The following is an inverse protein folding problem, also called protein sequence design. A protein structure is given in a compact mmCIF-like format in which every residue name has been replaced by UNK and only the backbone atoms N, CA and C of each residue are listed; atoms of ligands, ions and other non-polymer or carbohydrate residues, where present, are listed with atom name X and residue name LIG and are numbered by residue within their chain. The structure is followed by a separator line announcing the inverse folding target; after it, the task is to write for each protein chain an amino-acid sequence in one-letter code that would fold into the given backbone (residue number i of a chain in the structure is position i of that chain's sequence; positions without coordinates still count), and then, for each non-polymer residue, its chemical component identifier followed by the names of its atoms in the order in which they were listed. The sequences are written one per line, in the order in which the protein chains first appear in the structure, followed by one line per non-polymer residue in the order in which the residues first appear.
data_IF_702594050172
#
_entry.id   IF_702594050172
#
_cell.length_a   1.000
_cell.length_b   1.000
_cell.length_c   1.000
_cell.angle_alpha   90.00
_cell.angle_beta   90.00
_cell.angle_gamma   90.00
#
_symmetry.space_group_name_H-M   'P 1'
#
loop_
_entity.id
_entity.type
_entity.pdbx_description
1 polymer ?
#
# COMPACT_ATOMS: atom_id res chain seq x y z
N UNK A 1 -26.97 10.11 25.81
CA UNK A 1 -26.03 9.29 25.41
C UNK A 1 -27.29 8.33 24.04
N UNK A 2 -26.52 8.24 22.47
CA UNK A 2 -27.39 7.37 21.80
C UNK A 2 -27.25 5.98 22.02
N UNK A 3 -27.77 5.13 21.25
CA UNK A 3 -27.34 3.77 21.18
C UNK A 3 -26.15 3.69 20.71
N UNK A 4 -25.99 4.28 19.55
CA UNK A 4 -24.88 4.54 18.55
C UNK A 4 -22.94 4.55 19.82
N UNK A 5 -23.59 5.69 20.25
CA UNK A 5 -22.43 6.32 21.27
C UNK A 5 -21.91 5.21 22.56
N UNK A 6 -23.33 4.13 22.72
CA UNK A 6 -22.96 3.24 24.29
C UNK A 6 -21.85 2.06 22.93
N UNK A 7 -22.47 1.87 22.28
CA UNK A 7 -21.96 0.45 21.17
C UNK A 7 -20.74 0.99 21.03
N UNK A 8 -20.06 2.10 20.74
CA UNK A 8 -19.26 2.89 21.02
C UNK A 8 -17.75 2.94 21.86
N UNK A 9 -18.42 3.32 22.73
CA UNK A 9 -17.93 3.22 24.12
C UNK A 9 -17.60 1.51 24.36
N UNK A 10 -18.30 0.68 24.07
CA UNK A 10 -17.93 -0.65 24.20
C UNK A 10 -16.94 -1.46 23.61
N UNK A 11 -17.14 -0.42 22.67
CA UNK A 11 -16.07 -1.01 21.32
C UNK A 11 -14.44 -0.71 21.71
N UNK A 12 -14.97 0.43 22.42
CA UNK A 12 -12.96 1.04 22.78
C UNK A 12 -12.85 0.81 24.15
N UNK A 13 -13.63 0.18 24.93
CA UNK A 13 -13.47 -0.62 26.41
C UNK A 13 -13.22 -2.16 25.86
N UNK A 14 -13.61 -2.79 25.05
CA UNK A 14 -13.12 -4.14 24.57
C UNK A 14 -11.70 -3.66 24.07
N UNK A 15 -11.53 -2.58 22.90
CA UNK A 15 -10.26 -2.49 22.36
C UNK A 15 -9.30 -2.30 22.99
N UNK A 16 -9.16 -1.51 24.43
CA UNK A 16 -8.31 -1.45 25.35
C UNK A 16 -7.96 -2.39 26.74
N UNK A 17 -9.15 -3.48 26.56
CA UNK A 17 -8.92 -4.40 27.90
C UNK A 17 -8.24 -5.40 27.55
N UNK A 18 -7.54 -5.93 28.35
CA UNK A 18 -6.45 -7.22 28.35
C UNK A 18 -7.22 -8.22 27.08
N UNK A 19 -6.47 -8.62 26.34
CA UNK A 19 -6.53 -9.19 25.18
C UNK A 19 -7.70 -8.76 24.46
N UNK A 20 -7.57 -7.14 24.24
CA UNK A 20 -8.55 -6.52 23.00
C UNK A 20 -8.04 -6.67 22.05
N UNK A 21 -6.42 -7.15 21.68
CA UNK A 21 -6.26 -7.20 20.12
C UNK A 21 -5.81 -8.60 20.10
N UNK A 22 -6.41 -9.68 20.46
CA UNK A 22 -6.91 -11.13 20.20
C UNK A 22 -7.19 -11.75 19.57
N UNK A 23 -6.88 -12.33 18.23
CA UNK A 23 -7.62 -12.96 17.50
C UNK A 23 -9.28 -13.70 17.86
N UNK A 24 -9.50 -14.02 19.07
CA UNK A 24 -10.71 -14.50 19.41
C UNK A 24 -11.67 -13.55 19.49
N UNK A 25 -11.37 -12.24 20.03
CA UNK A 25 -12.48 -11.84 19.65
C UNK A 25 -12.94 -11.02 18.58
N UNK A 26 -12.11 -11.06 17.23
CA UNK A 26 -12.16 -10.66 16.05
C UNK A 26 -12.81 -11.90 15.22
N UNK A 27 -12.66 -13.16 15.55
CA UNK A 27 -13.12 -14.66 14.97
C UNK A 27 -14.97 -14.76 15.85
N UNK A 28 -14.68 -14.68 17.16
CA UNK A 28 -16.10 -14.32 17.58
C UNK A 28 -17.15 -13.26 17.11
N UNK A 29 -16.68 -11.59 16.65
CA UNK A 29 -17.04 -11.05 16.24
C UNK A 29 -17.68 -11.57 14.23
N UNK A 30 -16.74 -12.36 13.71
CA UNK A 30 -17.11 -12.31 12.43
C UNK A 30 -18.37 -13.76 12.12
N UNK A 31 -17.99 -14.38 13.25
CA UNK A 31 -18.99 -15.68 13.79
C UNK A 31 -20.59 -15.15 13.87
N UNK A 32 -20.88 -14.11 14.46
CA UNK A 32 -21.52 -13.22 15.16
C UNK A 32 -22.29 -11.94 14.21
N UNK A 33 -21.61 -12.09 13.30
CA UNK A 33 -21.87 -10.99 12.73
C UNK A 33 -22.13 -9.43 13.08
N UNK A 34 -22.35 -9.17 14.20
CA UNK A 34 -21.92 -7.72 15.14
C UNK A 34 -21.70 -7.92 16.43
N UNK A 35 -21.42 -6.87 16.59
CA UNK A 35 -20.88 -6.75 18.52
C UNK A 35 -21.91 -6.92 19.79
N UNK A 36 -23.53 -6.33 18.95
CA UNK A 36 -24.24 -6.33 19.73
C UNK A 36 -24.94 -8.09 19.67
N UNK A 37 -25.34 -8.98 18.45
CA UNK A 37 -25.28 -10.22 18.46
C UNK A 37 -24.11 -11.07 19.90
N UNK A 38 -23.14 -10.29 19.62
CA UNK A 38 -21.85 -11.15 19.80
C UNK A 38 -22.30 -11.19 22.06
N UNK A 39 -22.69 -9.59 22.79
CA UNK A 39 -23.51 -9.69 23.54
C UNK A 39 -24.56 -10.25 24.01
N UNK A 40 -25.48 -10.56 22.83
CA UNK A 40 -26.56 -11.80 23.58
C UNK A 40 -26.08 -12.99 23.95
N UNK A 41 -25.04 -13.44 23.46
CA UNK A 41 -24.04 -14.99 23.52
C UNK A 41 -24.19 -15.22 24.96
N UNK A 42 -24.11 -16.77 25.52
CA UNK A 42 -23.92 -17.23 26.57
C UNK A 42 -22.51 -16.83 27.22
N UNK A 43 -22.01 -17.12 28.48
CA UNK A 43 -20.68 -16.91 28.57
C UNK A 43 -19.84 -18.22 27.98
N UNK A 44 -20.77 -19.70 28.39
CA UNK A 44 -20.02 -20.44 27.60
C UNK A 44 -19.73 -20.56 26.38
N UNK A 45 -20.15 -20.08 25.42
CA UNK A 45 -20.22 -19.79 24.16
C UNK A 45 -18.96 -18.55 23.74
N UNK A 46 -19.11 -17.91 24.79
CA UNK A 46 -17.65 -16.35 24.85
C UNK A 46 -16.57 -17.59 25.38
N UNK A 47 -16.43 -18.17 25.73
CA UNK A 47 -15.05 -19.10 26.68
C UNK A 47 -14.67 -20.10 25.29
N UNK A 48 -15.50 -20.60 24.62
CA UNK A 48 -15.80 -21.46 23.66
C UNK A 48 -14.79 -20.57 22.24
N UNK A 49 -14.65 -19.32 22.27
CA UNK A 49 -14.58 -18.48 21.29
C UNK A 49 -12.68 -18.15 22.26
N UNK A 50 -12.69 -18.20 22.78
CA UNK A 50 -11.67 -18.29 23.61
C UNK A 50 -10.97 -16.80 24.28
N UNK A 51 -12.68 -15.80 24.09
CA UNK A 51 -12.50 -14.41 25.26
C UNK A 51 -11.76 -14.50 26.27
N UNK A 52 -11.30 -13.49 26.48
CA UNK A 52 -10.16 -13.38 28.07
C UNK A 52 -11.63 -13.22 29.23
N UNK A 53 -11.58 -12.99 30.33
CA UNK A 53 -12.31 -12.96 31.59
C UNK A 53 -12.70 -11.78 31.52
N UNK A 54 -11.82 -10.83 30.49
CA UNK A 54 -11.93 -8.93 30.70
C UNK A 54 -13.03 -8.72 29.62
N UNK A 55 -12.81 -9.45 28.26
CA UNK A 55 -13.84 -9.44 27.12
C UNK A 55 -15.17 -9.75 28.08
N UNK A 56 -15.58 -10.66 28.57
CA UNK A 56 -17.02 -11.10 28.88
C UNK A 56 -17.47 -11.13 29.89
N UNK A 57 -16.54 -9.93 30.49
CA UNK A 57 -17.20 -9.17 31.85
C UNK A 57 -17.78 -8.12 31.13
N UNK A 58 -17.08 -7.09 30.34
CA UNK A 58 -17.43 -6.03 29.49
C UNK A 58 -18.89 -6.31 28.56
N UNK A 59 -18.25 -7.50 27.60
CA UNK A 59 -20.09 -8.12 27.22
C UNK A 59 -21.41 -8.53 28.09
N UNK A 60 -20.86 -8.43 29.34
CA UNK A 60 -21.70 -8.92 30.23
C UNK A 60 -22.55 -7.64 31.37
N UNK A 61 -21.67 -6.57 30.22
CA UNK A 61 -22.39 -5.23 31.04
C UNK A 61 -21.42 -4.92 32.32
N UNK A 62 -20.37 -5.30 32.94
CA UNK A 62 -19.87 -4.79 33.98
C UNK A 62 -19.05 -3.47 33.54
N UNK A 63 -18.46 -2.92 34.34
CA UNK A 63 -18.07 -1.65 33.71
C UNK A 63 -16.31 -2.10 33.52
N UNK A 64 -15.99 -1.08 32.57
CA UNK A 64 -14.72 -1.64 31.83
C UNK A 64 -13.59 -0.33 33.08
N UNK A 65 -12.32 -0.98 33.06
CA UNK A 65 -11.42 -0.78 34.07
C UNK A 65 -10.76 0.76 33.68
N UNK A 66 -10.52 1.56 34.46
CA UNK A 66 -10.44 3.04 34.68
C UNK A 66 -9.64 3.53 33.79
N UNK A 67 -8.59 2.57 33.33
CA UNK A 67 -7.30 2.72 32.19
C UNK A 67 -7.73 2.38 31.07
N UNK A 68 -8.67 1.52 31.03
CA UNK A 68 -9.70 1.20 29.53
C UNK A 68 -10.50 2.49 29.06
N UNK A 69 -11.14 2.87 30.37
CA UNK A 69 -11.75 4.11 29.87
C UNK A 69 -11.34 5.44 29.63
N UNK A 70 -10.24 6.04 30.25
CA UNK A 70 -8.97 6.66 30.13
C UNK A 70 -7.96 6.65 28.61
N UNK A 71 -7.90 5.50 28.02
CA UNK A 71 -7.43 5.18 26.47
C UNK A 71 -8.48 5.65 25.52
N UNK A 72 -9.72 4.86 25.88
CA UNK A 72 -11.10 5.29 25.21
C UNK A 72 -11.54 6.60 25.23
N UNK A 73 -11.51 7.55 26.13
CA UNK A 73 -11.80 8.75 26.14
C UNK A 73 -10.51 9.64 25.31
N UNK A 74 -8.87 9.29 25.22
CA UNK A 74 -8.13 9.73 24.28
C UNK A 74 -8.76 9.54 22.89
N UNK A 75 -9.39 8.69 22.51
CA UNK A 75 -9.58 8.16 21.14
C UNK A 75 -11.19 9.48 21.04
N UNK A 76 -11.38 8.95 21.80
CA UNK A 76 -12.72 10.29 21.66
C UNK A 76 -12.26 11.59 20.83
N UNK A 77 -11.67 11.80 22.08
CA UNK A 77 -10.68 13.52 21.80
C UNK A 77 -10.08 13.86 20.32
N UNK A 78 -9.23 12.20 20.20
CA UNK A 78 -8.74 12.50 18.69
C UNK A 78 -9.40 12.30 17.81
N UNK A 79 -10.67 11.33 18.18
CA UNK A 79 -12.25 11.42 16.39
C UNK A 79 -12.62 13.21 16.69
N UNK A 80 -12.32 14.36 17.56
CA UNK A 80 -13.07 15.72 17.57
C UNK A 80 -12.52 16.03 16.67
N UNK A 81 -11.68 15.83 15.95
CA UNK A 81 -11.11 16.49 14.54
C UNK A 81 -12.49 15.87 13.02
N UNK A 82 -12.50 16.50 12.36
CA UNK A 82 -13.43 16.55 11.39
C UNK A 82 -12.69 15.30 10.56
N UNK A 83 -11.66 15.25 9.85
CA UNK A 83 -10.98 14.36 9.18
C UNK A 83 -10.43 13.07 10.12
N UNK A 84 -10.98 13.25 11.16
CA UNK A 84 -10.65 11.87 12.15
C UNK A 84 -11.36 10.74 12.30
N UNK A 85 -11.69 9.83 12.18
CA UNK A 85 -12.84 8.84 12.41
C UNK A 85 -12.52 7.50 12.93
N UNK A 86 -13.07 6.83 13.81
CA UNK A 86 -13.34 5.73 14.21
C UNK A 86 -14.59 5.00 14.15
N UNK A 87 -14.23 3.85 13.53
CA UNK A 87 -14.97 3.05 12.41
C UNK A 87 -14.86 1.64 12.91
N UNK A 88 -15.94 0.91 14.14
CA UNK A 88 -16.16 -0.08 14.77
C UNK A 88 -16.93 -0.92 13.76
N UNK A 89 -16.67 -2.20 13.87
CA UNK A 89 -17.25 -3.44 13.83
C UNK A 89 -18.08 -3.13 12.49
N UNK A 90 -19.39 -2.68 13.30
CA UNK A 90 -20.71 -2.62 13.47
C UNK A 90 -20.85 -1.46 12.87
N UNK A 91 -20.35 -0.64 12.24
CA UNK A 91 -20.27 0.54 11.21
C UNK A 91 -20.48 0.42 9.98
N UNK A 92 -21.37 1.63 9.37
CA UNK A 92 -22.15 1.03 8.04
C UNK A 92 -20.42 1.89 6.82
N UNK A 93 -19.73 1.91 7.30
CA UNK A 93 -18.23 2.54 6.83
C UNK A 93 -17.14 1.56 7.02
N UNK A 94 -17.85 0.58 7.66
CA UNK A 94 -16.52 -0.64 8.16
C UNK A 94 -16.67 -1.69 6.26
N UNK A 95 -15.08 -1.48 5.84
CA UNK A 95 -15.16 -2.18 4.70
C UNK A 95 -15.57 -3.64 4.48
N UNK A 96 -16.55 -3.89 3.87
CA UNK A 96 -17.52 -4.96 3.68
C UNK A 96 -16.04 -6.48 3.29
N UNK A 97 -15.33 -5.79 2.54
CA UNK A 97 -14.41 -6.90 2.47
C UNK A 97 -13.34 -7.67 3.53
N UNK A 98 -13.07 -6.30 4.23
CA UNK A 98 -12.44 -6.51 5.41
C UNK A 98 -13.33 -7.24 6.45
N UNK A 99 -14.20 -7.38 6.60
CA UNK A 99 -15.89 -8.14 7.31
C UNK A 99 -15.74 -9.78 7.41
N UNK A 100 -14.99 -9.81 5.76
CA UNK A 100 -15.02 -11.39 5.15
C UNK A 100 -13.87 -11.80 5.96
N UNK A 101 -12.88 -11.52 6.08
CA UNK A 101 -11.64 -11.58 6.79
C UNK A 101 -11.49 -12.10 7.86
N UNK A 102 -10.48 -13.74 7.94
CA UNK A 102 -10.89 -14.27 9.67
C UNK A 102 -10.72 -13.40 10.58
N UNK A 103 -9.68 -12.65 10.91
CA UNK A 103 -9.76 -11.54 12.08
C UNK A 103 -9.94 -9.94 11.78
N UNK A 104 -10.97 -9.72 11.27
CA UNK A 104 -11.51 -8.21 10.96
C UNK A 104 -11.06 -7.55 12.48
N UNK A 105 -10.75 -6.45 12.29
CA UNK A 105 -10.44 -5.54 13.15
C UNK A 105 -11.36 -4.95 14.22
N UNK A 106 -11.58 -5.22 15.32
CA UNK A 106 -12.30 -4.40 15.97
C UNK A 106 -13.31 -2.93 15.70
N UNK A 107 -12.20 -1.83 15.41
CA UNK A 107 -11.60 -1.08 15.20
C UNK A 107 -10.71 -0.83 14.81
N UNK A 108 -11.19 0.36 13.69
CA UNK A 108 -10.31 0.97 12.48
C UNK A 108 -9.90 2.51 12.87
N UNK A 109 -8.96 3.18 13.33
CA UNK A 109 -8.39 4.62 13.13
C UNK A 109 -8.36 5.11 11.79
N UNK A 110 -9.11 5.92 11.63
CA UNK A 110 -8.91 6.64 10.07
C UNK A 110 -8.73 7.79 9.58
N UNK A 111 -7.78 8.72 9.07
CA UNK A 111 -7.84 9.82 8.78
C UNK A 111 -7.95 10.42 7.30
N UNK A 112 -8.91 11.20 6.99
CA UNK A 112 -8.95 11.41 5.83
C UNK A 112 -10.31 10.72 5.09
N UNK A 113 -10.46 10.68 3.89
CA UNK A 113 -11.80 9.93 3.22
C UNK A 113 -12.17 8.59 3.36
N UNK A 114 -13.52 8.58 4.05
CA UNK A 114 -14.38 7.66 4.75
C UNK A 114 -15.22 6.98 3.16
N UNK A 115 -15.24 7.69 2.30
CA UNK A 115 -15.78 7.03 0.75
C UNK A 115 -14.48 6.78 0.25
N UNK A 116 -13.26 7.21 0.05
CA UNK A 116 -12.29 6.28 -0.48
C UNK A 116 -11.71 4.78 0.34
N UNK A 117 -11.88 5.31 1.21
CA UNK A 117 -11.81 3.44 2.44
C UNK A 117 -12.70 2.51 2.13
N UNK A 118 -13.95 3.15 1.55
CA UNK A 118 -15.12 1.84 0.99
C UNK A 118 -14.88 1.70 -0.04
N UNK A 119 -14.19 2.28 -0.87
CA UNK A 119 -14.22 2.00 -2.96
C UNK A 119 -13.42 0.81 -3.24
N UNK A 120 -13.52 0.24 -4.30
CA UNK A 120 -12.67 -0.32 -4.83
C UNK A 120 -11.35 -0.22 -5.12
N UNK A 121 -10.85 -1.37 -3.71
CA UNK A 121 -9.32 -1.42 -3.93
C UNK A 121 -8.35 -2.06 -4.31
N UNK A 122 -7.06 -2.20 -5.05
CA UNK A 122 -6.25 -3.06 -5.31
C UNK A 122 -5.26 -2.94 -4.63
N UNK A 123 -4.41 -3.74 -3.73
CA UNK A 123 -3.52 -3.82 -3.22
C UNK A 123 -1.99 -3.46 -3.76
N UNK A 124 -1.01 -2.94 -3.84
CA UNK A 124 -0.04 -2.65 -4.66
C UNK A 124 1.58 -2.48 -3.92
N UNK A 125 2.45 -4.20 -3.16
CA UNK A 125 3.40 -3.77 -2.75
C UNK A 125 4.39 -4.52 -3.41
N UNK A 126 5.98 -4.36 -2.54
CA UNK A 126 7.09 -5.05 -2.82
C UNK A 126 8.12 -4.59 -1.93
N UNK A 127 9.22 -4.65 -2.71
CA UNK A 127 10.73 -4.44 -1.94
C UNK A 127 10.64 -2.78 -1.62
N UNK A 128 11.64 -2.73 0.04
CA UNK A 128 11.68 -1.35 0.26
C UNK A 128 13.20 -0.81 -0.39
N UNK A 129 13.44 -1.76 -0.95
CA UNK A 129 15.03 -1.45 -1.92
C UNK A 129 14.62 -1.52 -3.69
N UNK A 130 13.43 -1.32 -3.68
CA UNK A 130 12.98 -1.52 -5.10
C UNK A 130 14.35 -0.92 -6.16
N UNK A 131 14.21 -1.48 -6.92
CA UNK A 131 15.15 -1.02 -8.55
C UNK A 131 14.38 0.72 -8.95
N UNK A 132 15.01 1.14 -9.81
CA UNK A 132 14.27 2.41 -10.43
C UNK A 132 13.51 1.78 -11.40
N UNK A 133 13.28 0.18 -12.25
CA UNK A 133 12.39 -0.02 -12.70
C UNK A 133 11.12 -0.59 -11.78
N UNK A 134 11.19 -1.31 -10.39
CA UNK A 134 10.13 -1.31 -9.69
C UNK A 134 9.45 0.15 -8.99
N UNK A 135 10.45 0.96 -8.69
CA UNK A 135 9.74 2.02 -8.44
C UNK A 135 8.67 2.70 -9.57
N UNK A 136 9.68 2.84 -11.03
CA UNK A 136 8.70 3.62 -12.10
C UNK A 136 7.43 2.36 -12.10
N UNK A 137 7.73 1.23 -12.29
CA UNK A 137 6.12 0.41 -12.62
C UNK A 137 5.23 0.56 -11.57
N UNK A 138 5.73 0.26 -10.41
CA UNK A 138 4.42 0.84 -9.18
C UNK A 138 4.19 2.18 -8.97
N UNK A 139 4.58 3.33 -9.86
CA UNK A 139 3.84 4.47 -10.20
C UNK A 139 3.01 4.61 -11.05
N UNK A 140 3.82 4.18 -11.90
CA UNK A 140 3.14 3.71 -13.45
C UNK A 140 1.36 2.82 -13.08
N UNK A 141 1.61 1.55 -12.34
CA UNK A 141 0.57 1.18 -12.52
C UNK A 141 -0.84 1.09 -11.67
N UNK A 142 0.13 2.02 -10.68
CA UNK A 142 -0.94 2.57 -9.32
C UNK A 142 -1.76 3.80 -10.17
N UNK A 143 -0.88 4.69 -10.93
CA UNK A 143 -1.68 5.49 -11.74
C UNK A 143 -2.42 5.35 -13.16
N UNK A 144 -2.28 4.57 -13.31
CA UNK A 144 -3.57 3.82 -14.33
C UNK A 144 -4.49 3.52 -14.13
N UNK A 145 -4.45 2.30 -12.48
CA UNK A 145 -5.64 1.84 -12.13
C UNK A 145 -6.46 2.65 -11.61
N UNK A 146 -5.61 3.83 -11.24
CA UNK A 146 -6.45 5.02 -10.35
C UNK A 146 -7.13 5.80 -11.33
N UNK A 147 -6.71 5.93 -12.55
CA UNK A 147 -7.33 6.76 -13.91
C UNK A 147 -8.76 5.63 -14.08
N UNK A 148 -8.54 4.04 -14.37
CA UNK A 148 -9.69 3.70 -14.31
C UNK A 148 -10.85 3.61 -13.06
N UNK A 149 -10.47 4.15 -11.75
CA UNK A 149 -11.31 3.62 -10.75
C UNK A 149 -10.88 3.27 -9.86
N UNK A 150 -10.12 2.24 -9.73
CA UNK A 150 -9.08 1.28 -8.77
C UNK A 150 -8.59 2.31 -7.42
N UNK A 151 -8.83 2.31 -6.48
CA UNK A 151 -8.19 3.16 -5.71
C UNK A 151 -7.24 1.90 -4.96
N UNK A 152 -5.91 2.79 -4.65
CA UNK A 152 -4.55 1.73 -4.74
C UNK A 152 -4.32 1.69 -3.41
N UNK A 153 -4.24 0.58 -2.77
CA UNK A 153 -4.34 0.50 -1.18
C UNK A 153 -2.86 -0.28 -1.08
N UNK A 154 -1.35 0.42 0.09
CA UNK A 154 -0.43 -0.10 0.38
C UNK A 154 -0.08 0.30 1.39
N UNK A 155 1.26 -0.06 2.42
CA UNK A 155 1.37 0.33 3.54
C UNK A 155 2.53 1.28 4.21
N UNK A 156 2.65 2.27 3.16
CA UNK A 156 3.59 3.61 3.42
C UNK A 156 4.90 2.97 3.80
N UNK A 157 5.54 1.85 2.79
CA UNK A 157 7.07 1.58 3.47
C UNK A 157 7.87 2.47 2.55
N UNK A 158 8.87 2.53 2.40
CA UNK A 158 9.81 2.52 1.17
C UNK A 158 9.76 1.79 -0.27
N UNK A 159 10.04 2.71 -1.12
CA UNK A 159 10.12 1.84 -2.44
C UNK A 159 8.96 1.70 -3.10
N UNK A 160 8.34 0.18 -3.31
CA UNK A 160 7.19 0.07 -4.27
C UNK A 160 6.03 1.15 -3.22
N UNK A 161 5.80 0.65 -2.40
CA UNK A 161 4.94 1.32 -1.37
C UNK A 161 4.30 2.67 -1.54
N UNK A 162 5.66 3.56 -1.65
CA UNK A 162 5.68 4.90 -1.69
C UNK A 162 5.79 5.15 -3.32
N UNK A 163 6.06 4.69 -4.00
CA UNK A 163 5.70 5.25 -5.55
C UNK A 163 4.42 5.11 -5.95
N UNK A 164 3.63 3.50 -5.38
CA UNK A 164 2.38 3.22 -5.86
C UNK A 164 1.26 4.39 -4.86
N UNK A 165 1.55 4.90 -3.66
CA UNK A 165 1.07 6.12 -3.46
C UNK A 165 1.16 7.36 -3.92
N UNK A 166 2.52 7.33 -4.84
CA UNK A 166 2.69 9.06 -5.73
C UNK A 166 1.79 9.08 -6.47
N UNK A 167 2.04 7.69 -7.29
CA UNK A 167 1.25 7.18 -8.85
C UNK A 167 -0.52 7.71 -8.95
N UNK A 168 -0.85 7.08 -7.46
CA UNK A 168 -2.05 7.33 -7.00
C UNK A 168 -2.43 8.62 -7.09
N UNK A 169 -1.79 9.47 -6.02
CA UNK A 169 -1.93 10.58 -5.46
C UNK A 169 -1.91 11.63 -7.04
N UNK A 170 -1.14 11.21 -7.93
CA UNK A 170 -1.22 12.12 -9.13
C UNK A 170 -1.80 11.95 -10.64
N UNK A 171 -2.69 10.65 -10.41
CA UNK A 171 -4.00 10.15 -10.77
C UNK A 171 -4.77 10.80 -10.66
N UNK A 172 -5.33 10.96 -9.24
CA UNK A 172 -6.27 11.42 -8.77
C UNK A 172 -6.64 12.55 -9.78
N UNK A 173 -7.78 12.49 -10.24
CA UNK A 173 -8.84 14.36 -10.70
C UNK A 173 -9.47 14.79 -9.58
N UNK A 174 -10.60 15.17 -10.42
CA UNK A 174 -11.88 15.63 -9.50
C UNK A 174 -12.61 14.82 -8.99
N UNK A 175 -12.58 13.33 -9.03
CA UNK A 175 -13.08 11.96 -8.48
C UNK A 175 -12.49 12.32 -6.90
N UNK A 176 -12.82 12.80 -5.84
CA UNK A 176 -12.15 12.99 -4.47
C UNK A 176 -12.72 11.04 -3.69
N UNK A 177 -13.39 9.99 -4.73
CA UNK A 177 -13.60 9.00 -3.99
C UNK A 177 -12.42 8.00 -4.82
N UNK A 178 -11.40 8.31 -5.64
CA UNK A 178 -10.81 7.35 -6.29
C UNK A 178 -9.01 7.73 -5.51
N UNK A 179 -8.39 7.17 -5.35
CA UNK A 179 -6.82 7.84 -4.68
C UNK A 179 -6.28 6.62 -4.10
N UNK A 180 -6.03 6.48 -2.71
CA UNK A 180 -5.04 5.90 -2.10
C UNK A 180 -5.42 5.75 -0.62
N UNK A 181 -5.37 4.34 0.24
CA UNK A 181 -5.53 3.84 1.28
C UNK A 181 -4.11 3.51 1.75
N UNK A 182 -3.62 3.97 2.83
CA UNK A 182 -2.59 3.68 3.46
C UNK A 182 -2.75 3.21 4.59
N UNK A 183 -2.25 1.82 4.47
CA UNK A 183 -2.41 1.21 5.82
C UNK A 183 -1.27 1.23 7.03
N UNK A 184 -1.06 1.58 8.39
CA UNK A 184 -0.13 1.85 9.01
C UNK A 184 0.35 0.50 10.10
N UNK A 185 1.61 0.52 10.46
CA UNK A 185 1.91 -0.35 11.20
C UNK A 185 2.31 0.11 12.81
N UNK A 186 1.50 1.36 13.09
CA UNK A 186 1.94 1.83 13.96
C UNK A 186 0.23 2.73 14.52
N UNK A 187 0.69 3.45 15.72
CA UNK A 187 -1.11 4.05 15.41
C UNK A 187 -1.10 5.02 14.67
N UNK A 188 -2.21 5.68 14.73
CA UNK A 188 -2.42 6.60 13.40
C UNK A 188 -2.17 7.56 13.42
N UNK A 189 -1.61 8.77 14.72
CA UNK A 189 -0.78 9.54 15.05
C UNK A 189 0.45 9.16 15.18
N UNK A 190 1.17 8.42 14.67
CA UNK A 190 2.75 7.78 14.10
C UNK A 190 3.05 7.66 12.85
N UNK A 191 3.87 9.00 12.21
CA UNK A 191 4.61 8.17 11.07
C UNK A 191 5.49 7.29 10.96
N UNK A 192 5.23 6.32 9.98
CA UNK A 192 6.38 5.78 9.90
C UNK A 192 7.10 5.10 8.47
N UNK A 193 7.84 5.29 7.29
CA UNK A 193 9.17 5.65 8.47
C UNK A 193 9.17 7.54 8.27
N UNK A 194 9.71 8.16 9.09
CA UNK A 194 9.75 9.58 9.31
C UNK A 194 9.64 10.37 7.97
N UNK A 195 10.28 9.88 7.10
CA UNK A 195 10.76 10.60 6.01
C UNK A 195 9.35 10.34 5.10
N UNK A 196 8.74 10.02 5.32
CA UNK A 196 7.13 9.94 4.76
C UNK A 196 5.95 10.65 5.02
N UNK A 197 6.66 11.84 6.15
CA UNK A 197 5.66 12.05 6.94
C UNK A 197 4.91 13.19 5.46
N UNK A 198 5.43 13.57 4.75
CA UNK A 198 4.96 14.72 3.45
C UNK A 198 3.86 13.95 2.85
N UNK A 199 4.00 12.63 2.49
CA UNK A 199 3.65 11.83 1.72
C UNK A 199 2.46 11.58 2.35
N UNK A 200 2.32 10.71 3.94
CA UNK A 200 0.92 10.64 4.38
C UNK A 200 0.23 11.53 4.95
N UNK A 201 0.45 13.21 4.72
CA UNK A 201 -0.03 14.36 5.11
C UNK A 201 -1.01 14.17 3.57
N UNK A 202 -0.11 14.56 2.34
CA UNK A 202 -0.79 14.10 1.26
C UNK A 202 -2.20 12.77 0.84
N UNK A 203 -1.55 11.74 1.43
CA UNK A 203 -2.64 10.70 1.16
C UNK A 203 -3.71 10.86 2.14
N UNK A 204 -3.90 11.49 3.28
CA UNK A 204 -4.70 12.27 4.62
C UNK A 204 -5.51 12.71 4.05
N UNK A 205 -5.30 14.10 2.98
CA UNK A 205 -5.60 15.00 2.44
C UNK A 205 -6.96 14.64 1.01
N UNK A 206 -6.11 13.69 0.25
CA UNK A 206 -6.55 13.19 -1.15
C UNK A 206 -7.11 11.90 -0.78
N UNK A 207 -6.93 11.12 0.39
CA UNK A 207 -7.36 9.55 0.31
C UNK A 207 -7.78 9.55 1.42
N UNK A 208 -7.17 8.42 2.21
CA UNK A 208 -7.90 8.14 3.55
C UNK A 208 -6.28 7.13 4.15
N UNK A 209 -5.86 7.74 5.36
CA UNK A 209 -4.74 6.38 6.49
C UNK A 209 -5.61 5.73 7.16
N UNK A 210 -5.57 4.71 6.98
CA UNK A 210 -5.74 3.58 8.34
C UNK A 210 -4.82 3.19 9.76
N UNK A 211 -5.56 2.58 10.65
CA UNK A 211 -4.65 2.43 11.65
C UNK A 211 -5.64 1.24 12.33
N UNK A 212 -5.01 -0.59 12.79
CA UNK A 212 -5.73 -1.09 13.80
C UNK A 212 -5.11 -0.97 15.29
N UNK A 213 -4.01 -0.28 15.00
CA UNK A 213 -3.09 -0.31 16.44
C UNK A 213 -3.59 1.26 16.78
N UNK A 214 -3.75 1.05 18.60
CA UNK A 214 -4.00 2.35 20.26
C UNK A 214 -3.00 3.77 19.17
N UNK A 215 -3.81 4.79 19.40
CA UNK A 215 -3.02 5.86 19.84
C UNK A 215 -1.76 5.44 20.47
N UNK A 216 -0.15 6.22 20.05
CA UNK A 216 0.71 6.38 20.77
C UNK A 216 1.73 5.10 20.41
N UNK A 217 0.75 3.99 19.61
CA UNK A 217 1.57 2.39 19.16
C UNK A 217 3.35 3.48 18.27
N UNK A 218 4.13 2.80 18.97
CA UNK A 218 5.52 2.45 18.03
C UNK A 218 5.41 1.40 16.87
N UNK A 219 6.43 1.71 15.93
CA UNK A 219 6.97 1.11 14.79
C UNK A 219 7.49 -0.56 15.23
N UNK A 220 6.83 -1.31 15.78
CA UNK A 220 7.46 -2.22 16.11
C UNK A 220 7.71 -3.69 15.26
N UNK A 221 8.54 -4.27 14.92
CA UNK A 221 8.72 -5.09 13.79
C UNK A 221 7.64 -6.13 13.70
N UNK A 222 6.86 -6.87 14.28
CA UNK A 222 6.10 -7.86 14.30
C UNK A 222 4.52 -6.86 14.12
N UNK A 223 4.38 -5.62 14.09
CA UNK A 223 3.28 -5.32 14.03
C UNK A 223 3.35 -4.99 12.68
N UNK A 224 4.22 -4.79 11.63
CA UNK A 224 4.21 -4.74 9.96
C UNK A 224 3.35 -6.45 9.58
N UNK A 225 4.28 -7.51 9.72
CA UNK A 225 3.51 -8.62 8.80
C UNK A 225 2.38 -8.90 9.24
N UNK A 226 1.16 -8.38 10.86
CA UNK A 226 0.32 -8.37 11.23
C UNK A 226 -0.54 -7.21 10.11
N UNK A 227 -0.05 -5.68 10.21
CA UNK A 227 -0.94 -5.00 9.35
C UNK A 227 -1.18 -5.66 8.02
N UNK A 228 -0.02 -6.40 7.16
CA UNK A 228 -0.24 -6.60 5.98
C UNK A 228 -1.39 -7.30 5.96
N UNK A 229 -2.14 -7.92 6.70
CA UNK A 229 -3.25 -8.85 6.53
C UNK A 229 -4.79 -8.14 6.18
N UNK A 230 -4.22 -6.46 6.81
CA UNK A 230 -5.51 -5.43 5.88
C UNK A 230 -5.17 -4.82 4.74
N UNK A 231 -3.69 -5.32 4.16
CA UNK A 231 -3.67 -4.30 2.52
C UNK A 231 -4.58 -5.24 2.10
N UNK A 232 -3.93 -6.68 2.29
CA UNK A 232 -4.84 -7.97 1.68
C UNK A 232 -6.46 -7.68 1.88
N UNK A 233 -6.64 -7.40 2.78
CA UNK A 233 -8.31 -7.59 3.67
C UNK A 233 -9.20 -6.89 2.97
N UNK A 234 -8.60 -4.78 2.77
CA UNK A 234 -9.21 -4.38 2.00
C UNK A 234 -9.39 -4.43 0.83
N UNK A 235 -8.68 -5.12 -0.05
CA UNK A 235 -8.28 -5.62 -1.52
C UNK A 235 -9.24 -6.62 -2.13
N UNK A 236 -9.37 -5.96 -3.61
CA UNK A 236 -9.52 -7.22 -4.05
C UNK A 236 -8.86 -8.53 -5.19
N UNK A 237 -7.41 -7.71 -4.70
CA UNK A 237 -6.41 -8.79 -4.75
C UNK A 237 -4.97 -7.60 -5.00
N UNK A 238 -4.00 -8.60 -4.92
CA UNK A 238 -2.35 -7.83 -4.37
C UNK A 238 -1.99 -7.90 -5.72
N UNK A 239 -0.75 -6.65 -6.02
CA UNK A 239 0.29 -6.74 -6.96
C UNK A 239 1.39 -6.98 -6.62
N UNK A 240 2.55 -7.80 -6.75
CA UNK A 240 3.45 -7.32 -6.37
C UNK A 240 4.59 -7.27 -7.06
N UNK A 241 5.05 -5.96 -6.98
CA UNK A 241 6.00 -5.37 -7.82
C UNK A 241 7.56 -6.22 -8.03
N UNK A 242 7.66 -5.88 -7.17
CA UNK A 242 9.61 -6.52 -6.85
C UNK A 242 9.19 -7.14 -5.51
N UNK A 243 9.64 -8.09 -5.86
CA UNK A 243 10.19 -9.14 -3.86
C UNK A 243 11.12 -10.07 -3.96
N UNK A 244 12.16 -9.78 -3.10
CA UNK A 244 12.68 -10.82 -2.69
C UNK A 244 12.53 -12.34 -2.46
N UNK A 245 13.01 -13.42 -2.47
CA UNK A 245 12.49 -14.97 -1.85
C UNK A 245 11.86 -14.54 -0.07
N UNK A 246 12.97 -14.19 0.27
CA UNK A 246 12.54 -13.87 1.97
C UNK A 246 11.84 -12.13 1.93
N UNK A 247 10.87 -11.73 1.02
CA UNK A 247 10.85 -10.64 1.39
C UNK A 247 9.24 -9.97 2.40
N UNK A 248 8.70 -9.49 2.92
CA UNK A 248 7.61 -9.26 3.78
C UNK A 248 6.92 -8.94 2.72
N UNK A 249 6.53 -8.41 1.85
CA UNK A 249 5.66 -7.95 0.84
C UNK A 249 4.97 -9.70 0.09
N UNK A 250 6.12 -10.93 0.15
CA UNK A 250 5.25 -12.00 -0.21
C UNK A 250 4.20 -12.30 1.15
N UNK A 251 4.50 -12.17 2.27
CA UNK A 251 3.22 -11.89 3.13
C UNK A 251 1.93 -11.68 2.96
N UNK A 252 1.94 -10.69 2.51
CA UNK A 252 0.75 -10.18 1.85
C UNK A 252 -0.06 -11.02 0.56
N UNK A 253 0.75 -11.48 -0.07
CA UNK A 253 0.26 -12.26 -1.00
C UNK A 253 0.19 -13.46 -0.78
N UNK A 254 0.93 -13.98 0.75
CA UNK A 254 -0.21 -14.91 1.27
C UNK A 254 -1.61 -14.86 1.94
N UNK A 255 -1.72 -13.90 2.54
CA UNK A 255 -2.60 -13.26 3.55
C UNK A 255 -3.46 -13.23 1.94
N UNK A 256 -3.36 -12.66 1.07
CA UNK A 256 -4.09 -12.51 -0.25
C UNK A 256 -4.96 -13.57 -0.37
N UNK A 257 -3.83 -15.08 -0.80
CA UNK A 257 -4.15 -16.40 -0.95
C UNK A 257 -5.47 -16.76 0.46
N UNK A 258 -5.27 -16.28 1.09
CA UNK A 258 -5.85 -17.27 2.68
C UNK A 258 -7.17 -16.57 2.79
N UNK A 259 -7.23 -15.13 1.93
CA UNK A 259 -8.48 -14.04 2.17
C UNK A 259 -9.69 -14.51 1.00
N UNK A 260 -9.43 -15.26 -0.26
CA UNK A 260 -9.49 -15.71 -1.64
C UNK A 260 -9.45 -14.44 -2.23
N UNK A 261 -8.15 -13.49 -2.18
CA UNK A 261 -8.24 -12.69 -3.33
C UNK A 261 -6.81 -12.74 -4.09
N UNK A 262 -7.08 -12.19 -5.42
CA UNK A 262 -6.27 -12.39 -6.67
C UNK A 262 -4.53 -11.85 -6.01
N UNK A 263 -4.23 -12.46 -6.83
CA UNK A 263 -2.44 -12.70 -6.91
C UNK A 263 -2.26 -11.88 -7.70
N UNK A 264 -1.54 -11.14 -7.85
CA UNK A 264 -0.58 -10.54 -9.34
C UNK A 264 0.95 -10.06 -9.16
N UNK A 265 1.70 -10.39 -10.50
CA UNK A 265 2.77 -10.55 -9.97
C UNK A 265 4.00 -9.93 -11.49
N UNK A 266 4.48 -8.68 -10.92
CA UNK A 266 4.97 -8.60 -12.35
C UNK A 266 6.27 -8.93 -12.65
N UNK A 267 6.77 -9.62 -13.92
CA UNK A 267 8.11 -10.32 -14.20
C UNK A 267 9.00 -8.93 -13.85
N UNK A 268 9.94 -9.66 -14.21
CA UNK A 268 11.78 -8.80 -13.60
C UNK A 268 12.60 -9.74 -14.66
N UNK A 269 13.61 -8.88 -14.81
CA UNK A 269 14.65 -9.87 -15.37
C UNK A 269 14.99 -11.10 -14.41
N UNK A 270 15.70 -12.09 -14.85
CA UNK A 270 15.94 -13.36 -14.39
C UNK A 270 17.51 -13.20 -13.75
N UNK A 271 18.37 -12.10 -13.51
CA UNK A 271 19.57 -11.36 -12.84
C UNK A 271 19.08 -10.95 -11.86
N UNK A 272 18.06 -10.05 -11.88
CA UNK A 272 17.22 -9.48 -10.69
C UNK A 272 16.86 -10.06 -9.34
N UNK A 273 17.93 -10.05 -8.26
CA UNK A 273 17.50 -10.75 -7.00
C UNK A 273 16.25 -10.30 -6.64
N UNK A 274 15.86 -8.85 -6.91
CA UNK A 274 14.35 -8.32 -6.04
C UNK A 274 13.30 -9.09 -7.24
N UNK A 275 13.54 -9.69 -8.05
CA UNK A 275 12.23 -9.82 -9.17
C UNK A 275 11.66 -11.55 -8.70
N UNK A 276 13.00 -12.03 -7.91
CA UNK A 276 12.81 -13.87 -7.87
C UNK A 276 11.79 -14.13 -6.98
N UNK A 277 10.63 -13.43 -6.06
CA UNK A 277 9.72 -13.75 -5.43
C UNK A 277 8.81 -13.32 -5.91
N UNK A 278 8.87 -12.52 -7.26
CA UNK A 278 7.42 -12.59 -8.25
C UNK A 278 7.63 -13.80 -9.16
N UNK A 279 8.51 -13.78 -9.35
CA UNK A 279 8.84 -15.32 -10.48
C UNK A 279 8.43 -16.72 -9.84
N UNK A 280 8.70 -16.61 -8.35
CA UNK A 280 8.28 -17.79 -7.48
C UNK A 280 6.70 -17.96 -7.50
N UNK A 281 5.77 -16.32 -7.24
CA UNK A 281 4.39 -16.59 -6.84
C UNK A 281 4.08 -17.04 -8.74
N UNK A 282 4.73 -16.40 -9.95
CA UNK A 282 4.24 -16.40 -10.89
C UNK A 282 4.24 -17.83 -10.86
N UNK A 283 5.25 -19.05 -10.69
CA UNK A 283 5.31 -20.18 -10.45
C UNK A 283 4.39 -21.18 -9.54
N UNK A 284 3.54 -20.68 -8.82
CA UNK A 284 2.80 -21.21 -8.36
C UNK A 284 1.24 -20.18 -8.48
N UNK A 285 0.88 -19.83 -9.24
CA UNK A 285 -0.01 -19.65 -10.04
C UNK A 285 -0.63 -17.68 -10.25
N UNK A 286 0.40 -17.43 -9.35
CA UNK A 286 -0.24 -15.69 -9.43
C UNK A 286 -0.15 -15.72 -11.14
N UNK A 287 -0.76 -14.57 -11.26
CA UNK A 287 -1.27 -13.88 -12.51
C UNK A 287 -0.33 -13.13 -13.01
N UNK A 288 0.61 -13.59 -14.24
CA UNK A 288 2.10 -12.84 -14.50
C UNK A 288 1.16 -11.39 -14.90
N UNK A 289 1.75 -10.20 -14.42
CA UNK A 289 0.55 -9.27 -14.77
C UNK A 289 1.80 -8.18 -15.13
N UNK A 290 2.11 -7.44 -17.14
CA UNK A 290 2.75 -6.86 -17.40
C UNK A 290 2.20 -5.60 -17.86
N UNK A 291 1.05 -5.28 -18.47
CA UNK A 291 -0.14 -4.00 -18.54
C UNK A 291 -1.29 -3.87 -17.54
N UNK A 292 -1.63 -2.52 -16.78
CA UNK A 292 -2.59 -2.30 -15.74
C UNK A 292 -4.04 -3.12 -16.36
N UNK A 293 -4.01 -2.71 -17.81
CA UNK A 293 -5.17 -3.49 -18.25
C UNK A 293 -5.59 -5.18 -18.17
N UNK A 294 -4.75 -5.87 -17.84
CA UNK A 294 -4.76 -7.18 -17.28
C UNK A 294 -5.27 -7.54 -16.46
N UNK A 295 -5.24 -6.31 -15.25
CA UNK A 295 -6.03 -6.37 -13.64
C UNK A 295 -7.22 -5.66 -14.35
N UNK A 296 -7.59 -4.85 -14.94
CA UNK A 296 -8.75 -4.01 -15.24
C UNK A 296 -9.81 -4.78 -15.90
N UNK A 297 -9.04 -6.15 -16.75
CA UNK A 297 -9.94 -6.87 -17.74
C UNK A 297 -10.34 -7.96 -16.75
N UNK A 298 -9.81 -8.83 -15.80
CA UNK A 298 -10.10 -9.15 -14.42
C UNK A 298 -11.51 -8.68 -13.72
N UNK A 299 -11.30 -7.57 -13.37
CA UNK A 299 -11.87 -6.57 -12.78
C UNK A 299 -13.42 -5.95 -13.50
N UNK A 300 -13.03 -6.87 -14.45
CA UNK A 300 -14.48 -6.65 -15.22
C UNK A 300 -14.76 -4.73 -15.82
N UNK A 301 -13.44 -4.32 -15.35
CA UNK A 301 -13.13 -2.69 -15.88
C UNK A 301 -12.79 -2.58 -17.27
N UNK A 302 -13.47 -1.50 -17.78
CA UNK A 302 -12.51 -1.00 -19.03
C UNK A 302 -11.87 0.23 -18.91
N UNK A 303 -10.20 -0.07 -19.38
CA UNK A 303 -9.70 1.16 -19.65
C UNK A 303 -10.32 2.63 -19.99
N UNK A 304 -10.66 3.73 -19.38
CA UNK A 304 -10.76 4.70 -19.88
C UNK A 304 -10.18 4.44 -21.13
N UNK A 305 -11.08 5.08 -21.82
CA UNK A 305 -10.34 5.82 -23.62
C UNK A 305 -9.67 6.99 -23.17
N UNK A 306 -8.11 6.63 -23.67
CA UNK A 306 -7.52 7.81 -23.29
C UNK A 306 -8.59 9.09 -24.27
N UNK A 307 -8.82 10.07 -24.12
CA UNK A 307 -8.83 11.42 -24.70
C UNK A 307 -7.83 11.73 -25.48
N UNK A 308 -7.94 11.88 -26.61
CA UNK A 308 -7.02 12.25 -27.70
C UNK A 308 -6.23 13.35 -27.48
N UNK A 309 -5.58 13.21 -26.18
CA UNK A 309 -4.46 14.33 -25.97
C UNK A 309 -3.15 13.38 -25.67
N UNK A 310 -2.48 12.68 -25.91
CA UNK A 310 -1.11 12.76 -26.00
C UNK A 310 -0.64 11.83 -24.84
N UNK A 311 -1.39 10.91 -23.85
CA UNK A 311 -0.83 10.76 -22.93
C UNK A 311 -0.77 8.63 -22.75
N UNK A 312 -0.31 8.54 -24.02
CA UNK A 312 0.41 6.89 -23.87
C UNK A 312 1.47 6.61 -23.22
N UNK A 313 1.36 6.64 -22.03
CA UNK A 313 2.89 6.17 -21.44
C UNK A 313 2.72 4.97 -20.87
N UNK A 314 2.92 4.17 -21.80
CA UNK A 314 3.72 2.50 -21.75
C UNK A 314 4.92 2.45 -21.01
N UNK A 315 5.64 1.54 -20.28
CA UNK A 315 6.70 1.92 -19.78
C UNK A 315 7.72 1.88 -20.30
N UNK A 316 7.67 2.05 -21.63
CA UNK A 316 8.48 2.56 -22.97
C UNK A 316 8.71 4.20 -22.64
N UNK A 317 7.68 4.95 -22.88
CA UNK A 317 7.19 6.03 -22.61
C UNK A 317 8.08 6.94 -21.69
N UNK A 318 8.41 6.44 -20.58
CA UNK A 318 8.70 7.24 -19.18
C UNK A 318 9.87 7.70 -19.78
N UNK A 319 10.49 8.30 -20.86
CA UNK A 319 11.53 9.11 -20.97
C UNK A 319 11.23 10.27 -20.55
N UNK A 320 10.10 10.73 -20.80
CA UNK A 320 9.59 12.45 -20.83
C UNK A 320 9.05 12.90 -20.06
N UNK A 321 8.56 12.36 -18.77
CA UNK A 321 7.53 12.87 -17.67
C UNK A 321 8.23 12.64 -16.33
N UNK A 322 9.58 12.74 -15.96
CA UNK A 322 10.68 13.50 -15.13
C UNK A 322 10.93 14.46 -15.63
N UNK A 323 10.55 15.75 -15.29
CA UNK A 323 11.32 16.85 -15.80
C UNK A 323 12.06 16.82 -14.70
N UNK A 324 13.67 15.75 -15.12
CA UNK A 324 14.44 16.10 -14.87
C UNK A 324 15.32 16.95 -15.23
N UNK A 325 15.35 18.68 -15.26
CA UNK A 325 15.70 19.55 -15.62
C UNK A 325 17.11 19.40 -16.70
N UNK A 326 16.41 18.51 -17.89
CA UNK A 326 18.17 18.33 -18.10
C UNK A 326 18.53 19.55 -19.06
N UNK A 327 19.62 19.99 -18.49
CA UNK A 327 20.02 21.01 -19.28
C UNK A 327 19.76 21.47 -20.61
N UNK A 328 19.10 22.34 -21.02
CA UNK A 328 19.15 22.54 -22.32
C UNK A 328 19.94 22.65 -23.36
N UNK A 329 21.22 22.36 -22.36
CA UNK A 329 22.48 22.58 -23.88
C UNK A 329 23.25 21.37 -23.46
N UNK A 330 22.71 19.62 -23.14
CA UNK A 330 22.90 18.92 -24.30
C UNK A 330 23.15 18.77 -25.70
N UNK A 331 24.15 18.05 -25.73
CA UNK A 331 24.62 17.93 -27.26
C UNK A 331 23.75 16.64 -27.51
N UNK A 332 23.73 16.27 -29.39
CA UNK A 332 22.99 14.97 -29.41
C UNK A 332 23.27 13.53 -29.31
N UNK A 333 24.97 13.27 -28.91
CA UNK A 333 25.36 12.24 -28.48
C UNK A 333 25.12 11.86 -27.47
N UNK A 334 24.81 13.40 -25.69
CA UNK A 334 24.60 12.80 -24.87
C UNK A 334 23.27 12.63 -24.84
N UNK A 335 22.35 13.13 -25.45
CA UNK A 335 20.60 12.73 -25.38
C UNK A 335 20.24 11.53 -25.41
N UNK A 336 21.08 11.20 -26.76
CA UNK A 336 21.15 9.53 -27.31
C UNK A 336 21.54 8.37 -26.53
N UNK A 337 22.93 9.17 -25.41
CA UNK A 337 23.58 7.93 -24.62
C UNK A 337 22.38 8.34 -23.15
N UNK A 338 21.59 9.57 -22.73
CA UNK A 338 20.86 9.38 -22.03
C UNK A 338 19.57 8.46 -21.90
N UNK A 339 18.94 8.43 -23.59
CA UNK A 339 17.70 7.71 -23.97
C UNK A 339 18.10 6.42 -23.91
N UNK A 340 19.51 5.89 -24.23
CA UNK A 340 19.94 4.05 -24.12
C UNK A 340 19.99 4.05 -22.47
N UNK A 341 20.82 4.31 -21.74
CA UNK A 341 20.23 4.52 -20.53
C UNK A 341 19.58 4.42 -19.59
N UNK A 342 18.39 5.32 -20.21
CA UNK A 342 17.13 4.70 -19.56
C UNK A 342 16.06 3.33 -19.57
N UNK A 343 16.59 3.00 -20.86
CA UNK A 343 15.93 1.41 -20.81
C UNK A 343 17.16 0.52 -20.61
N UNK A 344 18.28 0.37 -20.53
CA UNK A 344 19.35 -0.56 -19.20
C UNK A 344 20.85 -0.08 -19.37
N UNK A 345 21.34 -0.58 -18.20
CA UNK A 345 22.36 -0.49 -17.73
C UNK A 345 23.63 -0.80 -18.80
N UNK A 346 24.37 -0.14 -19.15
CA UNK A 346 24.87 -0.39 -20.53
C UNK A 346 26.45 -0.36 -19.61
N UNK A 347 27.57 -1.24 -20.30
CA UNK A 347 28.71 -1.03 -20.80
C UNK A 347 29.54 -0.54 -21.53
N UNK A 348 30.44 0.74 -21.24
CA UNK A 348 31.08 1.11 -22.03
C UNK A 348 31.08 0.40 -23.64
N UNK A 349 31.44 -0.95 -23.71
CA UNK A 349 31.63 -2.03 -24.84
C UNK A 349 30.34 -1.50 -25.97
N UNK A 350 28.92 -1.76 -24.97
CA UNK A 350 27.98 -1.87 -25.88
C UNK A 350 27.44 -0.43 -26.37
N UNK A 351 27.99 0.53 -26.21
CA UNK A 351 27.76 1.89 -27.25
C UNK A 351 28.64 1.82 -28.27
N UNK A 352 30.06 1.35 -27.91
CA UNK A 352 31.06 0.96 -29.27
C UNK A 352 30.08 0.13 -30.74
N UNK A 353 29.87 -1.04 -29.77
CA UNK A 353 29.20 -1.89 -30.96
C UNK A 353 27.92 -1.79 -31.57
N UNK A 354 26.91 0.04 -31.00
CA UNK A 354 26.06 0.42 -31.50
C UNK A 354 26.41 1.31 -32.49
N UNK A 355 27.81 1.62 -32.60
CA UNK A 355 28.29 2.55 -33.30
C UNK A 355 27.42 3.98 -33.54
N UNK A 356 27.40 4.38 -32.08
CA UNK A 356 26.68 5.37 -31.70
C UNK A 356 27.83 6.75 -31.68
N UNK A 357 28.93 6.75 -31.93
CA UNK A 357 30.26 7.49 -31.69
C UNK A 357 31.63 7.07 -31.80
N UNK A 358 32.63 7.76 -32.00
CA UNK A 358 33.77 6.95 -31.86
C UNK A 358 34.42 7.00 -30.58
N UNK A 359 34.98 6.10 -30.43
CA UNK A 359 35.53 5.51 -28.99
C UNK A 359 35.85 7.98 -27.90
N UNK A 360 36.48 8.01 -28.44
CA UNK A 360 36.88 9.48 -27.79
C UNK A 360 35.71 10.01 -27.57
N UNK A 361 35.09 10.37 -28.42
CA UNK A 361 33.64 11.12 -28.27
C UNK A 361 32.60 10.95 -27.73
N UNK A 362 32.33 8.74 -27.53
CA UNK A 362 31.50 8.51 -26.26
C UNK A 362 32.04 8.82 -24.27
N UNK A 363 33.15 8.16 -24.39
CA UNK A 363 33.89 8.94 -23.47
C UNK A 363 33.66 10.10 -22.51
N UNK A 364 34.22 11.19 -23.90
CA UNK A 364 34.10 12.80 -23.43
C UNK A 364 32.77 12.83 -23.20
N UNK A 365 31.71 12.41 -23.69
CA UNK A 365 29.97 12.93 -23.51
C UNK A 365 29.79 11.83 -23.08
N UNK A 366 30.32 10.72 -22.18
CA UNK A 366 29.44 10.39 -21.42
C UNK A 366 30.54 10.30 -19.71
N UNK A 367 31.40 11.54 -19.74
CA UNK A 367 32.45 11.59 -18.90
C UNK A 367 32.35 13.04 -18.31
N UNK A 368 31.46 13.83 -19.39
CA UNK A 368 30.22 15.36 -19.00
C UNK A 368 28.93 14.78 -18.35
N UNK A 369 28.21 13.86 -18.51
CA UNK A 369 26.99 13.39 -18.36
C UNK A 369 27.51 13.15 -16.30
N UNK A 370 28.29 12.33 -16.43
CA UNK A 370 28.91 11.99 -15.08
C UNK A 370 29.58 13.07 -14.12
N UNK A 371 29.94 14.08 -14.88
CA UNK A 371 30.48 15.11 -13.82
C UNK A 371 29.50 16.31 -13.59
N UNK A 372 27.89 16.08 -14.73
CA UNK A 372 27.02 17.11 -14.75
C UNK A 372 25.98 16.27 -13.20
N UNK A 373 26.17 14.96 -12.78
CA UNK A 373 25.38 14.11 -12.15
C UNK A 373 24.20 13.62 -12.89
N UNK A 374 24.52 13.49 -14.15
CA UNK A 374 23.15 12.49 -14.93
C UNK A 374 23.57 11.53 -15.11
N UNK A 375 24.72 10.77 -14.88
CA UNK A 375 25.10 9.40 -15.16
C UNK A 375 25.70 9.29 -14.17
N UNK A 376 26.00 8.02 -13.44
CA UNK A 376 27.35 6.90 -12.83
C UNK A 376 27.93 5.86 -13.41
N UNK A 377 28.91 5.87 -13.01
CA UNK A 377 29.38 4.47 -13.36
C UNK A 377 30.34 3.91 -12.00
N UNK A 378 29.58 2.60 -11.89
CA UNK A 378 30.49 1.52 -11.57
C UNK A 378 30.76 0.35 -11.78
N UNK A 379 32.17 -0.26 -11.32
CA UNK A 379 32.59 -1.28 -12.16
C UNK A 379 32.51 -1.20 -13.58
N UNK A 380 33.18 -0.57 -14.62
CA UNK A 380 32.35 -0.38 -15.73
C UNK A 380 31.24 0.31 -16.48
N UNK A 381 30.16 -0.29 -15.57
CA UNK A 381 28.77 0.06 -16.22
C UNK A 381 28.08 1.28 -15.68
N UNK A 382 27.80 1.86 -16.83
CA UNK A 382 26.57 3.17 -16.37
C UNK A 382 25.47 2.84 -16.44
N UNK A 383 25.14 3.85 -15.92
CA UNK A 383 23.54 4.02 -15.38
C UNK A 383 23.25 5.32 -15.12
N UNK A 384 21.92 5.34 -15.32
CA UNK A 384 21.36 7.05 -15.04
C UNK A 384 21.26 7.22 -13.39
N UNK A 385 21.98 8.71 -12.70
CA UNK A 385 22.36 9.00 -11.85
C UNK A 385 21.49 9.47 -10.86
#
# INVERSE_FOLDING_TARGET
MSSDDLQLRLALSLFHCKGGHAPALSRALRHQGSLKALMATTREAQEQYGLSLSQQALLSGEPASAESLALGDKDLEWALDSEHHLVTYDSIFYPERLRETDCPPLLLYVRGSLATLGSLQLAIVGSRNASDYGKRNAYWMARELCKAGVTVCSGLALGVDANAHLGALDAAGSDASVSTVAVLGTGIDRVYPAAHRALFQRIADNGAVVSEFPLGMRAYAYNFPRRNRLISGLSVGVLVIEAAIKSGSLITARYAVEQNREVYALPSLLSNPQGRGCHELIKQGAMLVDDPNDILFELGLKAREATEAGDTLSPTGFGNLIDTGEPNDLQPLQRKLLQRLRTEDCLFDSFLDADLASFGALNHALLDLEVRGLVSCRGGRYTIA
#
